data_IF_645923862819
#
_entry.id   IF_645923862819
#
_cell.length_a   1.000
_cell.length_b   1.000
_cell.length_c   1.000
_cell.angle_alpha   90.00
_cell.angle_beta   90.00
_cell.angle_gamma   90.00
#
_symmetry.space_group_name_H-M   'P 1'
#
loop_
_entity.id
_entity.type
_entity.pdbx_description
1 polymer ?
#
# COMPACT_ATOMS: atom_id res chain seq x y z
N UNK A 1 32.31 -5.61 -2.59
CA UNK A 1 31.23 -6.26 -3.97
C UNK A 1 30.81 -5.02 -5.00
N UNK A 2 30.58 -4.81 -5.71
CA UNK A 2 29.89 -3.78 -6.88
C UNK A 2 28.66 -3.70 -7.10
N UNK A 3 27.73 -3.14 -6.84
CA UNK A 3 26.41 -2.92 -6.78
C UNK A 3 26.54 -2.89 -8.24
N UNK A 4 26.19 -4.33 -9.17
CA UNK A 4 25.79 -4.35 -9.93
C UNK A 4 24.24 -4.15 -11.03
N UNK A 5 23.34 -3.85 -10.12
CA UNK A 5 22.13 -3.35 -10.36
C UNK A 5 22.31 -1.75 -11.02
N UNK A 6 22.30 -1.35 -11.78
CA UNK A 6 21.62 0.29 -12.67
C UNK A 6 20.87 0.30 -11.48
N UNK A 7 20.64 2.09 -11.07
CA UNK A 7 19.82 2.75 -10.78
C UNK A 7 19.48 3.52 -11.66
N UNK A 8 19.31 3.73 -12.71
CA UNK A 8 19.18 4.19 -14.27
C UNK A 8 18.04 5.02 -14.03
N UNK A 9 16.19 4.24 -13.80
CA UNK A 9 15.33 4.80 -13.45
C UNK A 9 15.17 6.00 -12.38
N UNK A 10 16.49 6.68 -12.17
CA UNK A 10 16.38 7.37 -10.68
C UNK A 10 17.39 8.46 -10.96
N UNK A 11 16.88 10.17 -10.60
CA UNK A 11 17.59 11.06 -10.88
C UNK A 11 18.97 10.85 -10.16
N UNK A 12 20.14 11.28 -11.01
CA UNK A 12 21.79 10.70 -10.54
C UNK A 12 21.75 11.13 -8.96
N UNK A 13 21.31 11.83 -8.38
CA UNK A 13 21.42 12.24 -6.84
C UNK A 13 21.27 11.42 -6.03
N UNK A 14 19.64 11.57 -6.47
CA UNK A 14 18.91 10.06 -5.69
C UNK A 14 19.82 8.99 -5.60
N UNK A 15 19.77 8.63 -7.00
CA UNK A 15 20.41 7.06 -6.83
C UNK A 15 21.94 7.03 -6.47
N UNK A 16 22.87 8.26 -6.14
CA UNK A 16 23.90 8.37 -5.54
C UNK A 16 23.70 8.17 -4.11
N UNK A 17 22.60 8.93 -3.72
CA UNK A 17 22.24 8.66 -2.47
C UNK A 17 21.76 7.51 -1.58
N UNK A 18 20.76 6.71 -2.33
CA UNK A 18 20.47 5.53 -2.48
C UNK A 18 21.21 4.42 -2.12
N UNK A 19 22.38 4.38 -3.20
CA UNK A 19 23.54 3.61 -3.15
C UNK A 19 24.89 3.75 -1.85
N UNK A 20 25.02 4.99 -1.75
CA UNK A 20 25.13 5.17 -0.27
C UNK A 20 24.90 4.18 0.88
N UNK A 21 23.72 4.31 1.01
CA UNK A 21 22.83 3.83 2.19
C UNK A 21 22.72 2.40 1.98
N UNK A 22 22.46 2.07 0.87
CA UNK A 22 22.67 0.49 0.53
C UNK A 22 24.19 0.09 0.97
N UNK A 23 25.30 0.84 0.35
CA UNK A 23 26.09 0.21 0.79
C UNK A 23 27.02 0.16 2.09
N UNK A 24 26.32 1.42 2.91
CA UNK A 24 26.86 1.20 4.10
C UNK A 24 26.29 0.27 5.49
N UNK A 25 25.49 -0.16 4.78
CA UNK A 25 24.78 -0.88 5.58
C UNK A 25 24.01 -2.64 5.06
N UNK A 26 24.51 -2.70 4.10
CA UNK A 26 24.85 -4.04 3.23
C UNK A 26 25.26 -5.19 4.62
N UNK A 27 24.46 -6.45 4.41
CA UNK A 27 24.72 -7.45 5.19
C UNK A 27 24.75 -7.34 6.51
N UNK A 28 24.11 -6.18 6.91
CA UNK A 28 24.19 -5.98 8.76
C UNK A 28 22.72 -6.49 9.18
N UNK A 29 21.72 -7.30 8.54
CA UNK A 29 20.81 -7.12 9.01
C UNK A 29 19.43 -6.24 8.76
N UNK A 30 19.93 -4.92 8.35
CA UNK A 30 18.79 -3.76 8.06
C UNK A 30 18.15 -3.93 7.25
N UNK A 31 17.10 -3.52 7.34
CA UNK A 31 15.85 -3.82 6.48
C UNK A 31 15.12 -2.45 5.62
N UNK A 32 14.17 -2.44 4.76
CA UNK A 32 13.76 -1.08 4.06
C UNK A 32 12.25 -1.42 4.34
N UNK A 33 11.41 -0.32 4.15
CA UNK A 33 9.84 -0.51 3.78
C UNK A 33 9.37 0.40 3.47
N UNK A 34 8.44 -0.27 2.25
CA UNK A 34 7.85 0.55 1.18
C UNK A 34 6.30 0.52 1.50
N UNK A 35 5.56 1.57 1.25
CA UNK A 35 4.29 1.45 0.84
C UNK A 35 4.40 0.80 -0.60
N UNK A 36 3.09 0.37 -0.55
CA UNK A 36 2.69 -0.36 -2.67
C UNK A 36 2.12 1.01 -3.15
N UNK A 37 1.07 1.17 -3.39
CA UNK A 37 0.15 1.86 -3.97
C UNK A 37 0.39 3.85 -4.11
N UNK A 38 0.67 3.83 -5.54
CA UNK A 38 1.14 5.45 -5.74
C UNK A 38 2.97 5.25 -5.53
N UNK A 39 3.77 4.71 -4.76
CA UNK A 39 4.77 4.13 -4.11
C UNK A 39 5.44 3.17 -4.93
N UNK A 40 4.76 2.20 -5.02
CA UNK A 40 6.05 1.13 -5.35
C UNK A 40 5.30 0.74 -7.02
N UNK A 41 4.31 1.24 -6.87
CA UNK A 41 4.16 1.38 -8.86
C UNK A 41 2.49 2.52 -8.89
N UNK A 42 2.95 3.09 -9.99
CA UNK A 42 1.70 4.34 -10.11
C UNK A 42 -0.10 3.87 -9.82
N UNK A 43 -0.87 4.77 -9.56
CA UNK A 43 -2.18 4.19 -9.25
C UNK A 43 -2.13 3.08 -8.17
N UNK A 44 -3.26 2.83 -7.72
CA UNK A 44 -4.30 2.44 -6.92
C UNK A 44 -4.79 1.08 -7.48
N UNK A 45 -4.14 -0.07 -6.48
CA UNK A 45 -5.12 -1.32 -6.93
C UNK A 45 -6.01 -1.39 -6.20
N UNK A 46 -6.71 -0.87 -5.32
CA UNK A 46 -7.98 -1.11 -4.66
C UNK A 46 -8.80 -0.35 -5.63
N UNK A 47 -8.52 0.87 -5.74
CA UNK A 47 -9.42 1.34 -6.31
C UNK A 47 -9.82 0.83 -8.28
N UNK A 48 -8.66 0.78 -8.43
CA UNK A 48 -8.74 0.10 -10.20
C UNK A 48 -9.74 -1.06 -9.75
N UNK A 49 -9.17 -1.87 -8.77
CA UNK A 49 -10.21 -3.39 -8.98
C UNK A 49 -11.37 -3.01 -8.65
N UNK A 50 -11.87 -2.40 -7.62
CA UNK A 50 -13.45 -1.93 -7.18
C UNK A 50 -13.90 -2.02 -8.86
N UNK A 51 -13.68 -0.91 -9.06
CA UNK A 51 -13.84 -0.26 -10.81
C UNK A 51 -14.12 -1.72 -11.58
N UNK A 52 -13.11 -2.03 -12.05
CA UNK A 52 -12.71 -3.09 -13.00
C UNK A 52 -13.39 -4.38 -12.71
N UNK A 53 -14.08 -4.82 -11.69
CA UNK A 53 -15.06 -5.95 -11.16
C UNK A 53 -16.16 -5.46 -11.28
N UNK A 54 -16.84 -4.42 -11.02
CA UNK A 54 -18.27 -4.04 -10.74
C UNK A 54 -18.23 -3.34 -12.24
N UNK A 55 -17.51 -2.92 -13.07
CA UNK A 55 -18.02 -3.09 -14.91
C UNK A 55 -18.10 -4.29 -15.21
N UNK A 56 -17.62 -5.01 -15.05
CA UNK A 56 -17.71 -6.76 -15.49
C UNK A 56 -18.89 -7.47 -14.39
N UNK A 57 -20.06 -6.47 -14.03
CA UNK A 57 -20.79 -7.45 -12.83
C UNK A 57 -20.25 -8.29 -12.02
N UNK A 58 -18.93 -8.56 -11.71
CA UNK A 58 -18.23 -9.72 -10.51
C UNK A 58 -18.38 -9.68 -9.51
N UNK A 59 -18.41 -7.65 -9.19
CA UNK A 59 -18.53 -7.42 -7.73
C UNK A 59 -19.76 -6.49 -7.70
N UNK A 60 -20.74 -6.86 -7.21
CA UNK A 60 -22.02 -6.04 -6.83
C UNK A 60 -22.76 -5.83 -5.78
N UNK A 61 -23.52 -4.91 -5.58
CA UNK A 61 -24.10 -4.73 -4.36
C UNK A 61 -25.08 -6.10 -4.07
N UNK A 62 -25.43 -6.88 -4.83
CA UNK A 62 -25.81 -8.48 -4.09
C UNK A 62 -24.99 -9.24 -4.08
N UNK A 63 -24.03 -9.07 -3.96
CA UNK A 63 -22.24 -9.45 -3.20
C UNK A 63 -21.43 -8.90 -2.47
N UNK A 64 -21.97 -7.58 -2.08
CA UNK A 64 -21.82 -6.90 -0.96
C UNK A 64 -22.07 -7.61 0.43
N UNK A 65 -20.95 -7.71 1.37
CA UNK A 65 -21.39 -8.12 2.45
C UNK A 65 -22.01 -7.47 3.39
N UNK A 66 -22.94 -7.59 3.90
CA UNK A 66 -24.16 -6.75 4.71
C UNK A 66 -23.40 -5.92 6.02
N UNK A 67 -22.63 -6.45 6.25
CA UNK A 67 -21.28 -5.47 7.60
C UNK A 67 -20.81 -4.23 7.25
N UNK A 68 -20.97 -4.25 4.95
CA UNK A 68 -20.19 -2.82 4.44
C UNK A 68 -21.56 -1.76 4.05
N UNK A 69 -22.84 -2.33 4.34
CA UNK A 69 -23.95 -1.21 3.98
C UNK A 69 -24.04 -0.10 5.26
N UNK A 70 -22.99 0.26 5.17
CA UNK A 70 -22.46 1.55 6.49
C UNK A 70 -23.90 2.17 6.45
N UNK A 71 -24.08 3.05 4.74
CA UNK A 71 -25.03 4.26 4.61
C UNK A 71 -25.70 4.09 3.80
N UNK A 72 -27.27 4.28 3.32
CA UNK A 72 -28.27 3.90 2.13
C UNK A 72 -27.60 4.53 1.02
N UNK A 73 -27.73 3.37 0.21
CA UNK A 73 -27.79 4.06 -1.21
C UNK A 73 -28.04 5.19 -1.89
N UNK A 74 -27.90 5.80 -2.58
CA UNK A 74 -28.37 7.33 -3.19
C UNK A 74 -28.50 6.62 -4.53
N UNK A 75 -29.73 6.22 -5.01
CA UNK A 75 -30.56 5.34 -5.89
C UNK A 75 -31.51 6.69 -6.45
N UNK A 76 -31.86 7.10 -7.78
CA UNK A 76 -32.52 7.66 -8.34
C UNK A 76 -33.07 7.11 -9.37
N UNK A 77 -34.70 7.31 -10.01
CA UNK A 77 -35.41 6.58 -10.55
C UNK A 77 -34.55 5.82 -11.77
N UNK A 78 -33.71 6.61 -12.48
CA UNK A 78 -33.01 6.61 -13.44
C UNK A 78 -31.46 5.83 -13.24
N UNK A 79 -30.88 5.71 -12.30
CA UNK A 79 -29.61 5.26 -11.65
C UNK A 79 -29.19 4.86 -10.29
N UNK A 80 -28.74 3.33 -10.81
CA UNK A 80 -28.58 2.71 -9.43
C UNK A 80 -26.66 3.28 -9.27
N UNK A 81 -26.70 3.87 -7.95
CA UNK A 81 -25.25 3.97 -7.57
C UNK A 81 -24.14 3.10 -7.48
N UNK A 82 -23.40 3.59 -8.02
CA UNK A 82 -22.35 2.64 -7.78
C UNK A 82 -21.24 1.77 -6.56
N UNK A 83 -20.65 0.99 -6.49
CA UNK A 83 -19.61 0.51 -5.58
C UNK A 83 -19.15 1.40 -5.08
N UNK A 84 -18.34 1.89 -6.44
CA UNK A 84 -17.62 3.24 -6.49
C UNK A 84 -17.96 4.51 -6.28
N UNK A 85 -19.25 4.87 -6.17
CA UNK A 85 -19.69 5.97 -5.82
C UNK A 85 -19.60 6.29 -4.34
N UNK A 86 -20.14 4.97 -3.60
CA UNK A 86 -20.53 4.45 -2.24
C UNK A 86 -18.98 4.72 -1.85
N UNK A 87 -18.05 3.90 -2.17
CA UNK A 87 -16.48 4.50 -1.45
C UNK A 87 -16.47 6.13 -1.73
N UNK A 88 -16.99 6.66 -2.38
CA UNK A 88 -15.99 7.76 -2.10
C UNK A 88 -16.92 8.58 -1.36
N UNK A 89 -18.48 8.30 -1.31
CA UNK A 89 -19.28 9.07 -0.19
C UNK A 89 -18.58 8.97 1.17
N UNK A 90 -18.39 7.48 0.78
CA UNK A 90 -17.64 6.77 2.50
C UNK A 90 -16.41 7.89 3.13
N UNK A 91 -15.78 8.10 1.65
CA UNK A 91 -14.55 8.99 1.97
C UNK A 91 -14.56 10.19 2.86
N UNK A 92 -15.71 10.91 2.21
CA UNK A 92 -15.96 12.34 2.14
C UNK A 92 -16.69 12.50 3.98
N UNK A 93 -17.01 11.21 4.30
CA UNK A 93 -17.49 10.75 5.89
C UNK A 93 -16.38 11.11 6.62
N UNK A 94 -14.79 10.19 6.70
CA UNK A 94 -13.78 10.14 7.16
C UNK A 94 -12.75 9.09 5.84
N UNK A 95 -11.36 8.83 6.17
CA UNK A 95 -10.66 8.14 5.83
C UNK A 95 -10.76 7.05 6.57
N UNK A 96 -11.02 6.94 7.86
CA UNK A 96 -11.11 5.90 8.64
C UNK A 96 -12.30 5.11 8.66
N UNK A 97 -13.24 5.40 7.75
CA UNK A 97 -14.25 4.92 7.43
C UNK A 97 -14.37 4.48 5.97
N UNK A 98 -13.76 4.79 5.28
CA UNK A 98 -13.86 4.33 3.53
C UNK A 98 -12.06 3.31 3.25
N UNK A 99 -11.09 3.48 4.23
CA UNK A 99 -9.66 3.09 4.39
C UNK A 99 -10.26 1.32 4.47
N UNK A 100 -10.54 1.17 5.46
CA UNK A 100 -11.43 -0.38 5.86
C UNK A 100 -12.21 -0.93 5.10
N UNK A 101 -13.51 0.04 4.64
CA UNK A 101 -14.32 -0.69 3.70
C UNK A 101 -13.72 -0.67 2.01
N UNK A 102 -12.94 -0.04 1.47
CA UNK A 102 -12.41 -0.53 0.73
C UNK A 102 -11.34 -1.85 0.39
N UNK A 103 -10.41 -1.83 1.66
CA UNK A 103 -10.18 -3.07 1.78
C UNK A 103 -11.02 -4.26 1.53
N UNK A 104 -12.10 -4.13 2.65
CA UNK A 104 -12.62 -5.26 3.10
C UNK A 104 -13.99 -5.48 1.85
N UNK A 105 -14.37 -4.75 0.89
CA UNK A 105 -15.28 -5.07 -0.41
C UNK A 105 -14.76 -6.57 -1.19
N UNK A 106 -13.65 -6.71 -1.01
CA UNK A 106 -13.64 -8.03 -1.96
C UNK A 106 -13.80 -9.14 -0.96
N UNK A 107 -14.44 -8.85 0.08
CA UNK A 107 -15.01 -10.23 0.90
C UNK A 107 -15.98 -11.41 0.02
N UNK A 108 -15.62 -12.05 0.71
CA UNK A 108 -17.47 -12.79 -0.28
C UNK A 108 -16.27 -13.67 -2.03
N UNK A 109 -15.14 -13.35 -1.86
CA UNK A 109 -14.18 -13.82 -3.07
C UNK A 109 -12.94 -14.95 -2.35
N UNK A 110 -12.73 -15.99 -2.73
CA UNK A 110 -11.45 -16.63 -2.48
C UNK A 110 -10.48 -16.28 -3.05
N UNK A 111 -9.03 -16.17 -2.27
CA UNK A 111 -8.00 -15.66 -2.62
C UNK A 111 -7.39 -15.97 -3.86
N UNK A 112 -7.96 -17.24 -4.34
CA UNK A 112 -7.61 -17.74 -5.97
C UNK A 112 -8.50 -16.76 -6.62
N UNK A 113 -9.46 -16.57 -7.04
CA UNK A 113 -10.34 -15.55 -7.35
C UNK A 113 -9.55 -14.38 -7.35
N UNK A 114 -9.02 -13.75 -6.45
CA UNK A 114 -8.66 -12.31 -6.03
C UNK A 114 -7.27 -12.62 -7.02
N UNK A 115 -6.38 -13.26 -6.91
CA UNK A 115 -5.09 -13.49 -7.83
C UNK A 115 -5.46 -13.86 -8.94
N UNK A 116 -6.47 -14.52 -9.59
CA UNK A 116 -7.03 -14.16 -11.16
C UNK A 116 -7.13 -12.49 -11.79
N UNK A 117 -8.17 -12.03 -10.66
CA UNK A 117 -9.22 -10.74 -10.95
C UNK A 117 -7.87 -9.69 -10.72
N UNK A 118 -6.50 -10.02 -10.09
CA UNK A 118 -6.12 -8.51 -10.12
C UNK A 118 -4.46 -9.12 -11.02
N UNK A 119 -4.27 -10.50 -11.59
CA UNK A 119 -4.17 -10.98 -13.01
C UNK A 119 -4.14 -10.48 -14.54
N UNK A 120 -5.97 -10.61 -13.58
CA UNK A 120 -6.56 -10.20 -15.73
C UNK A 120 -6.36 -7.73 -15.43
N UNK A 121 -6.60 -7.80 -14.13
CA UNK A 121 -6.66 -6.25 -14.31
C UNK A 121 -5.11 -5.58 -14.52
N UNK A 122 -3.92 -6.37 -14.14
CA UNK A 122 -2.64 -5.86 -14.26
C UNK A 122 -2.48 -6.19 -16.19
N UNK A 123 -3.07 -6.84 -16.32
CA UNK A 123 -3.29 -7.22 -17.55
C UNK A 123 -4.20 -6.01 -19.03
N UNK A 124 -4.82 -5.68 -17.81
CA UNK A 124 -6.06 -4.96 -19.09
C UNK A 124 -5.18 -3.78 -19.73
N UNK A 125 -5.58 -3.67 -21.23
CA UNK A 125 -5.75 -2.46 -21.98
C UNK A 125 -6.19 -1.59 -22.18
N UNK A 126 -7.41 -1.96 -21.80
CA UNK A 126 -8.65 -1.26 -22.24
C UNK A 126 -9.07 -0.21 -20.78
N UNK A 127 -9.89 0.48 -20.81
CA UNK A 127 -10.06 1.45 -20.55
C UNK A 127 -11.23 1.23 -18.94
N UNK A 128 -10.81 1.32 -17.89
CA UNK A 128 -11.71 1.22 -16.98
C UNK A 128 -12.28 2.41 -16.30
N UNK A 129 -13.89 2.54 -16.14
CA UNK A 129 -14.45 3.48 -16.05
C UNK A 129 -15.36 3.00 -14.78
N UNK A 130 -15.52 4.25 -13.93
CA UNK A 130 -16.34 3.84 -12.89
C UNK A 130 -17.93 5.65 -12.66
N UNK A 131 -18.68 5.26 -11.68
CA UNK A 131 -19.67 6.54 -11.82
C UNK A 131 -19.53 6.88 -10.24
N UNK A 132 -19.47 8.26 -10.36
CA UNK A 132 -19.64 8.80 -8.70
C UNK A 132 -20.01 10.44 -8.55
N UNK A 133 -20.77 10.27 -7.16
CA UNK A 133 -21.14 12.01 -7.63
C UNK A 133 -20.61 13.14 -6.92
N UNK A 134 -19.98 14.02 -8.50
CA UNK A 134 -19.37 14.89 -7.67
C UNK A 134 -19.50 15.35 -6.59
N UNK A 135 -18.80 17.05 -6.70
CA UNK A 135 -19.06 18.26 -5.39
C UNK A 135 -20.49 19.18 -5.89
N UNK A 136 -20.78 18.61 -7.52
CA UNK A 136 -21.79 19.46 -7.40
C UNK A 136 -23.20 18.73 -7.66
N UNK A 137 -23.29 17.26 -7.33
CA UNK A 137 -24.66 17.16 -6.65
C UNK A 137 -25.50 17.01 -7.75
N UNK A 138 -25.32 17.32 -8.95
CA UNK A 138 -26.76 17.55 -10.09
C UNK A 138 -26.67 15.96 -11.45
N UNK A 139 -26.12 15.11 -10.48
CA UNK A 139 -25.99 13.66 -10.86
C UNK A 139 -24.84 12.84 -10.86
N UNK A 140 -24.40 11.43 -11.02
CA UNK A 140 -23.77 10.91 -11.25
C UNK A 140 -22.73 10.95 -12.71
N UNK A 141 -20.77 11.56 -12.28
CA UNK A 141 -19.99 11.43 -13.54
C UNK A 141 -19.27 10.41 -13.58
N UNK A 142 -18.81 10.10 -14.90
CA UNK A 142 -18.10 8.91 -15.26
C UNK A 142 -16.64 9.15 -15.10
N UNK A 143 -15.88 8.85 -14.70
CA UNK A 143 -14.41 8.75 -14.37
C UNK A 143 -13.87 7.67 -14.77
N UNK A 144 -12.77 7.98 -15.57
CA UNK A 144 -11.47 6.70 -15.57
C UNK A 144 -10.57 6.60 -14.75
N UNK A 145 -10.45 5.15 -14.49
CA UNK A 145 -9.40 4.94 -13.29
C UNK A 145 -8.16 4.18 -13.94
N UNK A 146 -7.00 4.78 -14.02
CA UNK A 146 -5.22 3.95 -14.11
C UNK A 146 -5.36 3.22 -13.27
N UNK A 147 -5.01 1.79 -14.18
CA UNK A 147 -4.32 0.25 -13.29
C UNK A 147 -2.73 0.80 -13.04
N UNK A 148 -2.90 -0.09 -12.17
CA UNK A 148 -1.26 -0.01 -11.63
C UNK A 148 -0.36 -0.23 -12.82
N UNK A 149 0.61 0.20 -12.45
CA UNK A 149 1.34 0.55 -13.45
C UNK A 149 2.90 0.42 -12.82
N UNK A 150 3.78 -0.98 -12.75
CA UNK A 150 5.01 -0.96 -11.88
C UNK A 150 6.26 0.41 -12.17
N UNK A 151 6.23 1.07 -11.18
CA UNK A 151 7.92 1.54 -11.27
C UNK A 151 9.16 0.87 -11.73
N UNK A 152 9.45 1.18 -13.23
CA UNK A 152 10.87 0.47 -13.05
C UNK A 152 12.10 0.89 -11.92
N UNK A 153 11.69 1.90 -11.51
CA UNK A 153 12.72 3.05 -10.37
C UNK A 153 12.96 1.88 -9.42
N UNK A 154 11.56 1.73 -9.16
CA UNK A 154 11.45 0.71 -7.57
C UNK A 154 11.68 -1.06 -7.53
N UNK A 155 11.48 -1.42 -8.81
CA UNK A 155 11.43 -2.75 -9.01
C UNK A 155 13.08 -3.03 -9.11
N UNK A 156 14.25 -2.14 -9.63
CA UNK A 156 15.60 -1.50 -9.74
C UNK A 156 16.02 -1.68 -8.11
N UNK A 157 15.37 -0.83 -6.87
CA UNK A 157 15.66 -0.51 -5.91
C UNK A 157 15.16 -1.77 -5.03
N UNK A 158 14.28 -2.32 -5.16
CA UNK A 158 13.82 -3.46 -4.33
C UNK A 158 15.17 -4.77 -4.33
N UNK A 159 15.15 -4.86 -6.01
CA UNK A 159 15.87 -6.08 -6.21
C UNK A 159 17.52 -6.05 -5.62
N UNK A 160 18.10 -4.30 -6.06
CA UNK A 160 18.97 -4.21 -5.15
C UNK A 160 19.32 -4.43 -3.67
N UNK A 161 18.26 -3.96 -3.17
CA UNK A 161 18.61 -4.03 -1.60
C UNK A 161 18.76 -5.48 -1.15
N UNK A 162 17.71 -6.46 -1.35
CA UNK A 162 17.36 -7.51 -1.35
C UNK A 162 19.22 -7.86 -1.82
N UNK A 163 19.33 -8.22 -2.98
CA UNK A 163 21.02 -8.72 -3.45
C UNK A 163 22.03 -8.41 -2.36
N UNK A 164 22.06 -7.33 -1.71
CA UNK A 164 22.75 -6.73 -0.91
C UNK A 164 22.64 -7.01 0.64
N UNK A 165 21.64 -8.14 0.71
CA UNK A 165 21.00 -8.50 2.17
C UNK A 165 20.65 -7.56 3.13
N UNK A 166 19.93 -6.54 2.68
CA UNK A 166 18.58 -5.76 3.42
C UNK A 166 17.38 -6.18 2.91
N UNK A 167 16.47 -6.59 3.71
CA UNK A 167 15.56 -7.45 4.02
C UNK A 167 14.45 -6.18 3.49
N UNK A 168 13.40 -6.14 2.08
CA UNK A 168 12.69 -5.57 1.91
C UNK A 168 11.24 -6.11 2.68
N UNK A 169 10.10 -4.55 3.16
CA UNK A 169 9.06 -4.86 3.40
C UNK A 169 8.30 -4.01 3.04
N UNK A 170 7.03 -4.64 2.59
CA UNK A 170 5.77 -3.77 1.95
C UNK A 170 4.53 -3.78 3.67
N UNK A 171 4.53 -2.09 3.58
CA UNK A 171 3.48 -1.58 4.64
C UNK A 171 2.51 -0.95 4.19
N UNK A 172 1.22 -1.60 3.22
CA UNK A 172 0.17 -1.09 2.41
C UNK A 172 -1.11 -0.82 3.04
N UNK A 173 -1.58 0.40 3.17
CA UNK A 173 -2.84 0.45 3.42
C UNK A 173 -3.90 -0.14 2.71
N UNK A 174 -3.31 -0.89 1.90
CA UNK A 174 -4.38 -1.71 0.72
C UNK A 174 -4.38 -3.10 1.15
N UNK A 175 -5.09 -4.17 0.72
CA UNK A 175 -5.64 -5.75 1.35
C UNK A 175 -4.27 -6.79 0.99
N UNK A 176 -3.99 -7.03 2.62
CA UNK A 176 -2.65 -7.60 2.23
C UNK A 176 -2.31 -8.82 1.24
N UNK A 177 -3.69 -9.50 1.00
CA UNK A 177 -3.60 -10.68 0.16
C UNK A 177 -3.38 -9.97 -1.86
N UNK A 178 -4.01 -9.03 -1.44
CA UNK A 178 -4.22 -8.59 -2.91
C UNK A 178 -2.52 -7.48 -3.23
N UNK A 179 -1.68 -7.05 -2.80
CA UNK A 179 -1.05 -6.61 -2.43
C UNK A 179 0.04 -7.16 -2.53
N UNK A 180 -0.11 -8.73 -2.10
CA UNK A 180 1.29 -9.33 -2.27
C UNK A 180 0.71 -10.49 -3.64
N UNK A 181 0.07 -10.44 -4.23
CA UNK A 181 -0.44 -11.24 -5.76
C UNK A 181 0.27 -9.95 -6.68
N UNK A 182 0.58 -9.05 -6.29
CA UNK A 182 1.73 -8.04 -6.58
C UNK A 182 3.15 -7.80 -6.30
N UNK A 183 3.63 -7.92 -5.68
CA UNK A 183 5.21 -7.68 -4.47
C UNK A 183 5.73 -8.89 -4.51
N UNK A 184 4.52 -10.02 -4.34
CA UNK A 184 5.59 -11.24 -4.26
C UNK A 184 5.49 -12.32 -5.49
N UNK A 185 4.72 -11.64 -6.95
CA UNK A 185 4.61 -12.35 -7.97
C UNK A 185 6.09 -12.26 -8.92
N UNK A 186 6.74 -12.91 -9.06
CA UNK A 186 7.77 -12.28 -10.09
C UNK A 186 7.48 -12.05 -11.43
N UNK A 187 6.23 -12.15 -11.83
CA UNK A 187 5.81 -11.55 -13.23
C UNK A 187 5.76 -9.99 -13.15
N UNK A 188 6.01 -9.27 -11.91
CA UNK A 188 5.87 -7.87 -11.73
C UNK A 188 7.12 -7.15 -10.79
N UNK A 189 8.53 -8.35 -10.90
CA UNK A 189 9.58 -8.27 -10.91
C UNK A 189 9.89 -7.54 -9.51
N UNK A 190 9.47 -7.51 -8.23
CA UNK A 190 9.60 -7.07 -6.99
C UNK A 190 10.47 -7.95 -6.33
N UNK A 191 9.64 -8.86 -6.71
CA UNK A 191 10.68 -10.53 -5.88
C UNK A 191 10.40 -10.17 -4.00
N UNK A 192 9.63 -9.56 -3.31
CA UNK A 192 9.60 -9.31 -2.19
C UNK A 192 9.01 -10.96 -1.49
N UNK A 193 9.61 -11.65 -0.40
CA UNK A 193 9.33 -12.35 0.22
C UNK A 193 7.42 -12.41 0.42
N UNK A 194 6.70 -13.23 0.77
CA UNK A 194 5.89 -13.14 0.58
C UNK A 194 4.92 -12.92 2.01
N UNK A 195 5.75 -13.38 2.85
CA UNK A 195 5.57 -13.01 4.40
C UNK A 195 6.48 -11.74 4.89
N UNK A 196 6.91 -11.18 4.15
CA UNK A 196 7.47 -9.46 4.15
C UNK A 196 5.94 -8.07 3.41
N UNK A 197 4.99 -9.03 3.35
CA UNK A 197 4.16 -8.28 2.60
C UNK A 197 3.05 -7.79 3.57
N UNK A 198 2.84 -6.86 4.42
CA UNK A 198 2.17 -6.33 5.43
C UNK A 198 0.83 -5.38 5.06
N UNK A 199 -0.19 -5.92 4.68
CA UNK A 199 -1.22 -4.82 4.66
C UNK A 199 -2.34 -5.00 5.22
N UNK A 200 -3.97 -4.19 5.01
CA UNK A 200 -4.96 -4.29 5.55
C UNK A 200 -5.29 -6.11 5.61
N UNK A 201 -5.18 -6.48 6.86
CA UNK A 201 -5.69 -7.62 6.83
C UNK A 201 -6.90 -8.06 7.32
N UNK A 202 -7.81 -9.41 6.88
CA UNK A 202 -8.99 -9.53 6.88
C UNK A 202 -9.43 -11.07 7.44
N UNK A 203 -10.00 -11.68 8.40
CA UNK A 203 -10.00 -13.06 8.75
C UNK A 203 -10.20 -13.70 7.19
N UNK A 204 -9.67 -14.55 6.99
CA UNK A 204 -9.44 -15.80 6.09
C UNK A 204 -10.81 -17.17 6.53
N UNK A 205 -11.27 -17.48 6.14
CA UNK A 205 -12.21 -18.69 6.69
C UNK A 205 -12.37 -19.56 5.29
N UNK A 206 -12.22 -20.94 5.92
CA UNK A 206 -12.95 -22.23 4.84
C UNK A 206 -14.08 -21.95 4.90
N UNK A 207 -14.66 -22.79 3.47
CA UNK A 207 -16.06 -22.69 3.10
C UNK A 207 -17.24 -23.38 4.34
N UNK A 208 -16.51 -24.19 4.98
CA UNK A 208 -17.27 -24.66 6.25
C UNK A 208 -17.35 -24.25 7.45
N UNK A 209 -16.87 -23.04 7.36
CA UNK A 209 -16.43 -21.66 8.65
C UNK A 209 -16.29 -22.29 9.84
N UNK A 210 -15.17 -23.69 10.12
CA UNK A 210 -14.76 -23.84 11.11
C UNK A 210 -13.74 -23.82 11.72
N UNK A 211 -13.08 -23.20 10.70
CA UNK A 211 -11.77 -22.52 10.89
C UNK A 211 -11.36 -20.62 10.44
N UNK A 212 -10.74 -20.07 11.13
CA UNK A 212 -10.23 -18.46 11.27
C UNK A 212 -8.62 -18.33 11.08
N UNK A 213 -8.74 -17.97 9.98
CA UNK A 213 -6.96 -17.73 10.03
C UNK A 213 -6.59 -16.53 9.56
N UNK A 214 -5.39 -15.59 9.57
CA UNK A 214 -5.05 -14.99 8.36
C UNK A 214 -3.40 -14.83 9.18
N UNK A 215 -2.59 -14.53 7.06
CA UNK A 215 -1.59 -15.08 7.05
C UNK A 215 -0.51 -14.26 7.49
N UNK A 216 -0.76 -13.13 8.90
CA UNK A 216 -0.07 -12.77 9.56
C UNK A 216 0.07 -14.20 10.96
N UNK A 217 -0.94 -14.82 11.52
CA UNK A 217 -1.12 -15.33 12.46
C UNK A 217 -0.02 -16.50 12.18
N UNK A 218 -0.10 -17.02 10.69
CA UNK A 218 0.67 -18.17 10.16
C UNK A 218 1.61 -18.13 10.37
N UNK A 219 2.27 -16.77 9.87
CA UNK A 219 3.36 -16.11 9.81
C UNK A 219 4.29 -16.30 11.09
N UNK A 220 3.49 -15.76 11.96
CA UNK A 220 4.10 -15.75 13.16
C UNK A 220 4.32 -17.37 13.70
N UNK A 221 3.14 -17.83 13.78
CA UNK A 221 3.42 -19.33 13.78
C UNK A 221 4.37 -20.14 13.18
N UNK A 222 5.88 -19.60 12.39
CA UNK A 222 5.90 -20.69 11.08
C UNK A 222 5.34 -21.76 10.71
N UNK A 223 3.87 -21.39 10.16
CA UNK A 223 3.27 -22.47 9.61
C UNK A 223 2.55 -21.76 8.43
N UNK A 224 3.01 -20.47 8.00
CA UNK A 224 2.08 -19.52 6.81
C UNK A 224 2.68 -20.62 5.50
N UNK A 225 1.58 -20.85 4.74
CA UNK A 225 1.58 -21.29 3.47
C UNK A 225 0.36 -20.81 2.22
N UNK A 226 1.17 -20.12 1.60
CA UNK A 226 0.29 -19.18 0.46
C UNK A 226 -0.16 -20.01 -0.56
N UNK A 227 -0.15 -21.40 -0.81
CA UNK A 227 -0.94 -21.84 -1.66
C UNK A 227 -2.00 -22.78 -0.65
N UNK A 228 -1.82 -23.02 0.62
CA UNK A 228 -2.92 -23.42 1.41
C UNK A 228 -4.08 -22.50 1.72
N UNK A 229 -3.77 -21.38 1.58
CA UNK A 229 -4.75 -20.12 1.69
C UNK A 229 -5.72 -19.91 0.47
N UNK A 230 -5.24 -20.19 -0.53
CA UNK A 230 -6.00 -20.25 -2.04
C UNK A 230 -7.40 -19.86 -2.01
N UNK A 231 -7.73 -21.34 -1.75
CA UNK A 231 -9.10 -21.26 -1.52
C UNK A 231 -9.87 -20.91 -0.25
N UNK A 232 -9.11 -19.95 0.50
CA UNK A 232 -10.04 -19.40 1.62
C UNK A 232 -10.59 -18.48 1.36
N UNK A 233 -12.06 -18.00 1.69
CA UNK A 233 -12.80 -17.04 1.61
C UNK A 233 -12.16 -15.32 2.43
N UNK A 234 -11.98 -14.35 1.85
CA UNK A 234 -12.11 -13.27 2.29
C UNK A 234 -13.36 -12.87 3.32
N UNK A 235 -13.26 -12.59 4.53
CA UNK A 235 -14.21 -11.82 4.79
C UNK A 235 -14.23 -10.69 5.35
N UNK A 236 -14.93 -9.95 5.71
CA UNK A 236 -14.98 -8.51 6.43
C UNK A 236 -14.12 -8.37 7.83
N UNK A 237 -13.99 -9.12 8.25
CA UNK A 237 -13.65 -9.11 9.67
C UNK A 237 -11.83 -8.46 10.06
N UNK A 238 -12.00 -7.10 10.35
CA UNK A 238 -10.35 -6.70 10.14
C UNK A 238 -9.67 -6.86 11.11
N UNK A 239 -8.36 -7.43 10.87
CA UNK A 239 -7.28 -7.74 11.83
C UNK A 239 -6.36 -6.77 12.01
N UNK A 240 -5.68 -6.21 13.09
CA UNK A 240 -5.13 -5.48 13.41
C UNK A 240 -3.05 -6.17 13.69
N UNK A 241 -3.03 -5.17 13.74
CA UNK A 241 -2.31 -3.52 13.77
C UNK A 241 -3.39 -3.03 12.23
N UNK A 242 -4.29 -2.07 11.78
CA UNK A 242 -4.04 -1.59 10.77
C UNK A 242 -3.12 -0.69 10.13
N UNK A 243 -2.47 -1.16 8.69
CA UNK A 243 -1.67 -0.59 8.17
C UNK A 243 -2.20 0.59 7.65
N UNK A 244 -2.34 1.57 8.02
CA UNK A 244 -2.38 2.69 7.40
C UNK A 244 -2.55 3.78 8.90
N UNK A 245 -2.29 5.38 8.42
CA UNK A 245 -1.21 6.14 9.61
C UNK A 245 -1.20 5.87 10.63
N UNK A 246 -1.34 5.90 11.86
CA UNK A 246 -0.59 5.30 12.88
C UNK A 246 -0.02 3.82 13.30
N UNK A 247 -1.00 3.07 12.40
CA UNK A 247 -1.02 1.53 12.17
C UNK A 247 0.10 1.23 11.18
N UNK A 248 0.67 2.25 10.40
CA UNK A 248 1.83 1.68 9.56
C UNK A 248 3.12 1.51 10.73
N UNK A 249 3.24 2.42 11.63
CA UNK A 249 4.48 2.47 12.48
C UNK A 249 4.18 1.41 13.62
N UNK A 250 3.28 1.10 14.02
CA UNK A 250 2.27 -0.22 14.39
C UNK A 250 2.93 -1.27 13.67
N UNK A 251 2.61 -1.55 12.91
CA UNK A 251 3.08 -2.37 12.06
C UNK A 251 4.43 -2.95 12.59
N UNK A 252 5.02 -2.14 11.78
CA UNK A 252 6.64 -1.93 12.02
C UNK A 252 7.23 -2.74 13.39
N UNK A 253 6.51 -2.08 14.46
CA UNK A 253 7.02 -2.95 15.85
C UNK A 253 6.23 -4.42 15.72
N UNK A 254 4.95 -4.66 15.00
CA UNK A 254 4.70 -5.94 15.52
C UNK A 254 4.63 -6.98 14.42
N UNK A 255 5.45 -6.74 13.67
CA UNK A 255 5.78 -7.56 12.76
C UNK A 255 7.17 -7.76 11.93
N UNK A 256 7.90 -6.85 12.22
CA UNK A 256 9.38 -6.29 11.55
C UNK A 256 10.42 -6.41 12.69
N UNK A 257 10.33 -5.23 13.49
CA UNK A 257 10.75 -5.20 14.86
C UNK A 257 10.62 -4.01 15.72
N UNK A 258 10.67 -4.20 16.82
CA UNK A 258 10.54 -3.17 17.90
C UNK A 258 11.04 -2.18 18.23
N UNK A 259 12.90 -2.37 18.33
CA UNK A 259 13.87 -1.87 18.25
C UNK A 259 14.47 -1.14 17.19
N UNK A 260 14.88 -2.23 16.65
CA UNK A 260 15.84 -1.78 15.10
C UNK A 260 14.61 -0.97 14.16
N UNK A 261 15.81 -0.11 13.38
CA UNK A 261 14.47 1.08 12.35
C UNK A 261 14.91 0.84 11.26
N UNK A 262 14.02 0.81 10.20
CA UNK A 262 14.56 1.16 8.78
C UNK A 262 15.06 1.88 8.19
N UNK A 263 16.36 1.27 7.65
CA UNK A 263 17.58 2.61 6.89
C UNK A 263 16.78 3.11 5.35
N UNK A 264 15.77 2.33 5.47
CA UNK A 264 15.06 3.57 3.92
C UNK A 264 13.10 3.12 4.26
N UNK A 265 12.54 3.83 4.08
CA UNK A 265 11.06 4.38 4.22
C UNK A 265 10.78 5.09 2.96
N UNK A 266 10.02 4.52 2.27
CA UNK A 266 9.27 5.33 0.73
C UNK A 266 7.60 4.95 0.93
N UNK A 267 7.32 6.06 1.18
CA UNK A 267 6.01 6.61 0.61
C UNK A 267 5.17 7.84 -0.34
N UNK A 268 4.02 8.16 -0.56
CA UNK A 268 3.30 9.20 -1.24
C UNK A 268 2.13 9.61 -0.49
N UNK A 269 1.45 9.24 0.30
CA UNK A 269 0.54 9.59 1.09
C UNK A 269 1.29 10.71 2.82
N UNK A 270 1.15 11.97 2.58
CA UNK A 270 1.67 12.22 3.85
C UNK A 270 0.97 12.03 5.13
N UNK A 271 -0.54 11.89 4.85
CA UNK A 271 -1.22 11.81 6.12
C UNK A 271 -1.26 10.07 6.20
N UNK A 272 -1.04 8.98 5.34
CA UNK A 272 -1.25 7.57 5.56
C UNK A 272 0.15 6.96 5.85
N UNK A 273 1.22 7.59 5.20
CA UNK A 273 2.44 7.20 5.46
C UNK A 273 3.57 8.23 6.44
N UNK A 274 3.39 9.08 6.72
CA UNK A 274 3.90 10.26 7.58
C UNK A 274 4.02 9.51 8.74
N UNK A 275 3.42 8.63 9.64
CA UNK A 275 4.00 7.61 10.34
C UNK A 275 4.94 7.13 10.63
N UNK A 276 5.20 6.54 9.48
CA UNK A 276 6.76 5.58 9.19
C UNK A 276 7.59 6.46 8.61
N UNK A 277 7.39 7.48 8.00
CA UNK A 277 8.15 8.24 7.53
C UNK A 277 9.15 8.89 8.71
N UNK A 278 8.22 9.63 9.48
CA UNK A 278 8.64 10.96 10.65
C UNK A 278 9.43 9.73 11.56
N UNK A 279 8.84 8.42 11.83
CA UNK A 279 8.76 8.40 13.19
C UNK A 279 10.26 6.92 13.03
N UNK A 280 10.00 6.36 12.14
CA UNK A 280 11.25 4.62 12.11
C UNK A 280 11.95 4.99 11.41
N UNK A 281 12.62 5.93 9.89
CA UNK A 281 13.84 5.77 9.74
C UNK A 281 15.15 5.74 10.84
N UNK A 282 16.28 5.06 10.61
CA UNK A 282 17.47 4.89 11.40
C UNK A 282 17.92 6.03 10.73
N UNK A 283 17.96 7.35 10.97
CA UNK A 283 18.79 8.54 10.32
C UNK A 283 20.10 8.54 11.15
N UNK A 284 20.51 7.86 12.12
CA UNK A 284 21.99 7.53 12.51
C UNK A 284 22.58 6.64 12.04
N UNK A 285 22.16 5.67 10.81
CA UNK A 285 22.85 4.83 10.09
C UNK A 285 22.58 5.26 8.72
N UNK A 286 22.48 6.57 8.47
CA UNK A 286 22.23 7.71 7.52
C UNK A 286 20.86 6.98 6.78
N UNK A 287 20.17 6.45 7.17
CA UNK A 287 18.78 6.39 6.40
C UNK A 287 17.54 7.31 6.32
N UNK A 288 17.07 7.11 4.68
CA UNK A 288 16.54 7.63 3.90
C UNK A 288 15.07 7.57 3.83
N UNK A 289 14.70 8.63 2.96
CA UNK A 289 13.50 9.16 2.94
C UNK A 289 12.98 8.99 1.64
N UNK A 290 12.38 8.36 1.23
CA UNK A 290 12.11 8.85 -0.02
C UNK A 290 10.32 9.16 -0.21
N UNK A 291 9.86 10.00 -1.54
CA UNK A 291 8.22 10.53 -0.86
C UNK A 291 8.20 10.35 -2.77
N UNK A 292 7.64 10.02 -3.12
CA UNK A 292 6.76 9.68 -4.96
C UNK A 292 5.84 10.73 -4.52
N UNK A 293 6.28 12.08 -5.10
CA UNK A 293 5.52 13.11 -4.84
C UNK A 293 4.42 13.53 -6.21
N UNK A 294 3.40 12.73 -5.88
CA UNK A 294 2.21 12.51 -7.47
C UNK A 294 1.41 13.99 -7.35
N UNK A 295 1.61 14.78 -6.16
CA UNK A 295 0.34 15.87 -6.42
C UNK A 295 1.20 17.39 -5.18
N UNK A 296 0.91 18.45 -5.69
CA UNK A 296 1.57 19.62 -4.87
C UNK A 296 0.93 20.06 -3.05
N UNK A 297 -0.65 19.54 -3.48
CA UNK A 297 -1.06 19.39 -2.13
C UNK A 297 -0.67 18.35 -1.01
N UNK A 298 0.02 17.55 -1.58
CA UNK A 298 0.45 16.20 -1.16
C UNK A 298 1.89 16.88 -0.15
N UNK A 299 2.63 17.52 -1.41
CA UNK A 299 4.00 18.02 -1.56
C UNK A 299 3.83 18.93 0.02
N UNK A 300 3.17 20.13 -0.58
CA UNK A 300 2.38 21.20 0.79
C UNK A 300 2.60 20.60 2.13
N UNK A 301 1.13 19.22 1.81
CA UNK A 301 1.12 19.02 3.56
C UNK A 301 2.51 18.36 4.26
N UNK A 302 2.99 17.59 3.14
CA UNK A 302 4.78 16.83 3.23
C UNK A 302 5.36 18.16 4.39
N UNK A 303 6.07 19.11 3.26
CA UNK A 303 6.58 20.35 4.03
C UNK A 303 6.33 20.50 5.25
N UNK A 304 4.77 20.83 5.50
CA UNK A 304 4.30 21.40 6.89
C UNK A 304 4.72 20.44 8.16
N UNK A 305 4.26 19.47 7.69
CA UNK A 305 4.51 17.86 8.58
C UNK A 305 5.98 17.82 9.15
N UNK A 306 6.88 18.70 7.74
CA UNK A 306 8.55 18.62 8.03
C UNK A 306 8.77 19.75 9.31
N UNK A 307 7.91 20.70 9.21
CA UNK A 307 8.25 21.89 9.66
C UNK A 307 7.99 21.80 11.17
N UNK A 308 6.86 21.14 11.40
CA UNK A 308 6.13 20.79 12.82
C UNK A 308 6.91 20.07 13.31
N UNK A 309 7.29 18.69 12.56
CA UNK A 309 7.91 17.75 13.70
C UNK A 309 9.46 18.40 13.87
N UNK A 310 9.98 18.67 13.17
CA UNK A 310 11.17 19.57 13.80
C UNK A 310 11.27 20.48 14.96
N UNK A 311 10.35 21.04 14.74
CA UNK A 311 10.04 21.75 15.40
C UNK A 311 9.44 21.56 16.86
N UNK A 312 8.45 20.28 17.03
CA UNK A 312 8.53 19.48 17.81
C UNK A 312 9.48 18.86 18.80
N UNK A 313 10.17 18.06 17.66
CA UNK A 313 11.36 17.54 18.29
C UNK A 313 12.73 18.39 18.95
N UNK A 314 12.24 19.53 18.63
CA UNK A 314 13.40 20.21 19.06
C UNK A 314 13.11 20.98 20.65
N UNK A 315 12.04 20.86 20.52
CA UNK A 315 10.96 21.58 21.94
C UNK A 315 11.34 20.71 22.60
N UNK A 316 11.08 19.35 22.57
CA UNK A 316 11.14 18.10 23.31
C UNK A 316 12.96 17.86 23.75
N UNK A 317 13.74 18.39 23.12
CA UNK A 317 15.37 18.06 23.22
C UNK A 317 15.63 16.73 22.46
N UNK A 318 14.93 16.35 21.73
CA UNK A 318 15.31 15.28 20.73
C UNK A 318 16.48 15.67 20.02
N UNK A 319 16.81 14.19 18.87
CA UNK A 319 17.21 15.36 17.57
C UNK A 319 16.59 15.49 16.92
N UNK A 320 16.85 15.98 16.59
CA UNK A 320 16.02 16.75 15.11
C UNK A 320 16.44 15.97 14.14
N UNK A 321 15.14 15.11 13.12
CA UNK A 321 15.20 13.95 12.04
C UNK A 321 14.60 14.50 11.26
N UNK A 322 13.52 14.95 11.36
CA UNK A 322 11.91 14.97 10.47
C UNK A 322 12.74 15.40 9.60
N UNK A 323 13.43 16.28 9.37
CA UNK A 323 14.12 17.46 8.14
C UNK A 323 15.49 16.55 7.23
N UNK A 324 15.63 15.38 7.83
CA UNK A 324 16.73 14.72 7.09
C UNK A 324 16.47 13.75 6.22
N UNK A 325 17.55 13.30 5.63
CA UNK A 325 17.56 12.66 4.30
C UNK A 325 16.65 12.53 3.33
N UNK A 326 15.45 13.59 3.07
CA UNK A 326 14.69 13.08 1.86
C UNK A 326 15.17 12.55 0.82
N UNK A 327 14.70 12.40 -0.11
CA UNK A 327 14.79 11.84 -1.76
C UNK A 327 13.29 12.14 -2.14
N UNK A 328 13.00 13.20 -2.61
CA UNK A 328 11.57 13.57 -3.25
C UNK A 328 11.74 13.30 -5.22
N UNK A 329 10.92 12.51 -5.35
CA UNK A 329 10.88 12.05 -6.91
C UNK A 329 9.40 12.22 -7.43
N UNK A 330 9.27 12.82 -8.75
CA UNK A 330 7.72 12.65 -9.32
C UNK A 330 7.85 11.01 -10.08
N UNK A 331 6.69 10.17 -9.78
CA UNK A 331 6.60 8.73 -10.92
C UNK A 331 7.24 8.81 -12.32
N UNK A 332 6.74 9.82 -12.63
CA UNK A 332 7.59 9.64 -14.08
C UNK A 332 9.03 9.56 -14.34
N UNK A 333 9.31 10.19 -12.72
CA UNK A 333 11.44 9.41 -12.64
C UNK A 333 11.52 8.45 -12.78
N UNK A 334 10.95 7.88 -12.14
CA UNK A 334 10.55 6.65 -11.78
C UNK A 334 10.17 5.49 -12.48
N UNK A 335 9.07 5.93 -13.69
CA UNK A 335 8.25 4.82 -14.18
C UNK A 335 9.07 3.64 -15.00
#
# INVERSE_FOLDING_TARGET
>A
MTISMSLDHWPKEAAAKIRAVIKQNAHSGAYAVFDMDNTAYHSDIEESLLAFLEARGILTREKLDRSLQLIPFKDTADHQESLFSYYTRLCAIDDMVSYPWVAQIFSGFTLRQLKAYVDDLMDYDGIISATHYDSSGIGPVTVTIDKPRPFRGQQKLFNLLMKNGINVYIVSASPEEIVRCIASNPKYGYNVPPENVIGASMLLRNEDASILTVSRKQIQDGTYDEQANLDLLLTPYLWTPTPWMAGKHASIMTYIDEWKKPILISGDNPHSDGYMLFHDVDVSKGGIRIFVNRKDDYMNALEGMVVKNSARQKEMGLEVTADRNWIVVKPEEIL
#
